data_IF_907080834967
#
_entry.id   IF_907080834967
#
_cell.length_a   1.000
_cell.length_b   1.000
_cell.length_c   1.000
_cell.angle_alpha   90.00
_cell.angle_beta   90.00
_cell.angle_gamma   90.00
#
_symmetry.space_group_name_H-M   'P 1'
#
loop_
_entity.id
_entity.type
_entity.pdbx_description
1 polymer ?
#
# COMPACT_ATOMS: atom_id res chain seq x y z
N UNK A 1 32.75 -1.45 15.30
CA UNK A 1 32.31 0.04 14.69
C UNK A 1 30.70 -0.58 14.48
N UNK A 2 29.94 0.15 15.65
CA UNK A 2 28.56 0.13 15.86
C UNK A 2 27.81 1.23 14.68
N UNK A 3 26.82 0.39 14.13
CA UNK A 3 25.83 1.14 12.87
C UNK A 3 24.93 1.71 13.46
N UNK A 4 25.45 3.25 14.06
CA UNK A 4 24.20 4.22 14.45
C UNK A 4 23.39 3.88 14.09
N UNK A 5 22.29 3.39 14.70
CA UNK A 5 20.99 3.95 13.90
C UNK A 5 20.17 5.48 13.91
N UNK A 6 19.82 6.39 12.72
CA UNK A 6 19.87 7.22 12.81
C UNK A 6 18.89 7.76 14.08
N UNK A 7 19.13 9.67 14.18
CA UNK A 7 18.00 9.57 15.45
C UNK A 7 17.04 9.57 14.91
N UNK A 8 16.30 9.13 16.17
CA UNK A 8 14.89 8.69 16.24
C UNK A 8 14.32 9.82 16.39
N UNK A 9 13.47 10.49 15.10
CA UNK A 9 12.52 11.72 15.56
C UNK A 9 11.26 11.03 15.75
N UNK A 10 11.21 10.42 17.10
CA UNK A 10 9.83 10.19 17.58
C UNK A 10 8.47 10.71 16.94
N UNK A 11 8.84 11.90 16.73
CA UNK A 11 7.48 12.97 16.00
C UNK A 11 7.83 12.57 14.98
N UNK A 12 8.65 11.96 13.71
CA UNK A 12 8.83 11.94 12.46
C UNK A 12 7.79 10.42 12.54
N UNK A 13 8.01 9.82 13.14
CA UNK A 13 7.47 7.97 13.20
C UNK A 13 6.26 8.02 13.54
N UNK A 14 5.92 8.64 15.44
CA UNK A 14 4.93 8.69 15.08
C UNK A 14 3.74 9.38 13.68
N UNK A 15 4.10 10.91 13.04
CA UNK A 15 3.29 10.87 12.45
C UNK A 15 3.42 10.03 11.04
N UNK A 16 4.27 9.61 10.67
CA UNK A 16 4.18 8.58 9.91
C UNK A 16 3.27 7.19 10.17
N UNK A 17 3.30 6.96 11.37
CA UNK A 17 2.19 6.50 12.37
C UNK A 17 0.68 6.51 11.64
N UNK A 18 0.70 7.85 12.15
CA UNK A 18 -0.62 8.05 11.79
C UNK A 18 -1.38 8.32 10.55
N UNK A 19 -0.69 8.43 9.50
CA UNK A 19 -0.85 8.00 8.00
C UNK A 19 -1.10 6.97 7.98
N UNK A 20 -0.34 5.86 8.31
CA UNK A 20 0.04 4.10 7.69
C UNK A 20 -1.24 3.79 8.61
N UNK A 21 -2.11 4.53 9.60
CA UNK A 21 -3.45 4.18 10.24
C UNK A 21 -4.43 4.39 9.32
N UNK A 22 -4.73 5.74 8.59
CA UNK A 22 -5.72 6.24 7.73
C UNK A 22 -5.88 5.63 6.42
N UNK A 23 -4.96 4.79 5.73
CA UNK A 23 -4.97 4.18 4.52
C UNK A 23 -6.29 3.18 4.66
N UNK A 24 -7.44 3.23 3.66
CA UNK A 24 -8.50 2.58 4.19
C UNK A 24 -8.42 1.20 3.98
N UNK A 25 -9.10 0.26 3.86
CA UNK A 25 -9.26 -1.28 3.28
C UNK A 25 -9.22 -1.21 1.81
N UNK A 26 -8.44 -2.21 1.49
CA UNK A 26 -8.33 -2.35 -0.16
C UNK A 26 -7.94 -1.02 -0.60
N UNK A 27 -7.26 -0.47 -0.30
CA UNK A 27 -6.05 0.96 -0.93
C UNK A 27 -4.77 0.98 -0.34
N UNK A 28 -3.77 1.67 -1.16
CA UNK A 28 -2.22 1.35 -0.78
C UNK A 28 -1.46 2.32 -0.88
N UNK A 29 -0.59 2.55 -0.40
CA UNK A 29 0.08 3.89 -0.58
C UNK A 29 1.61 3.73 -0.96
N UNK A 30 2.26 4.49 -1.57
CA UNK A 30 3.68 4.28 -1.65
C UNK A 30 4.82 5.05 -0.37
N UNK A 31 5.98 4.73 0.04
CA UNK A 31 6.48 5.36 0.94
C UNK A 31 6.96 6.67 0.64
N UNK A 32 6.94 7.18 -0.66
CA UNK A 32 7.25 8.72 -0.36
C UNK A 32 5.43 9.22 -0.47
N UNK A 33 4.75 8.75 -0.73
CA UNK A 33 3.44 9.08 -1.02
C UNK A 33 3.41 9.81 0.97
N UNK A 34 3.18 7.98 1.85
CA UNK A 34 3.23 8.29 2.79
C UNK A 34 4.29 9.84 4.31
N UNK A 35 5.46 9.76 3.40
CA UNK A 35 6.50 10.78 3.68
C UNK A 35 5.60 12.01 3.66
N UNK A 36 5.61 12.44 2.51
CA UNK A 36 4.60 13.36 2.04
C UNK A 36 3.46 13.59 2.92
N UNK A 37 2.38 13.22 3.20
CA UNK A 37 1.42 13.03 4.03
C UNK A 37 1.58 13.23 5.24
N UNK A 38 2.93 12.78 5.76
CA UNK A 38 3.01 12.67 7.17
C UNK A 38 3.84 13.92 7.58
N UNK A 39 3.66 15.00 6.14
CA UNK A 39 4.55 16.45 6.24
C UNK A 39 6.29 16.18 6.33
N UNK A 40 6.70 15.08 5.78
CA UNK A 40 7.97 15.03 5.53
C UNK A 40 8.26 14.41 3.69
N UNK A 41 8.16 15.58 3.08
CA UNK A 41 8.38 15.42 1.93
C UNK A 41 9.68 14.91 1.20
N UNK A 42 9.92 13.85 0.12
CA UNK A 42 11.36 13.73 -0.26
C UNK A 42 12.22 12.60 0.63
N UNK A 43 11.67 11.98 2.02
CA UNK A 43 12.01 11.26 2.68
C UNK A 43 11.44 9.96 2.47
N UNK A 44 11.52 8.92 1.58
CA UNK A 44 10.69 7.66 1.59
C UNK A 44 11.28 6.75 2.07
N UNK A 45 12.50 6.94 2.36
CA UNK A 45 13.45 5.94 2.97
C UNK A 45 13.07 6.42 4.42
N UNK A 46 12.90 7.42 5.31
CA UNK A 46 12.62 7.37 6.63
C UNK A 46 10.99 6.96 6.92
N UNK A 47 9.97 6.95 5.78
CA UNK A 47 8.55 5.93 6.23
C UNK A 47 9.17 4.24 6.60
N UNK A 48 9.93 4.06 5.49
CA UNK A 48 10.52 2.67 5.51
C UNK A 48 11.59 2.12 6.57
N UNK A 49 11.92 3.27 7.20
CA UNK A 49 12.90 3.15 8.76
C UNK A 49 12.07 3.21 9.53
N UNK A 50 10.50 3.42 9.71
CA UNK A 50 9.65 3.48 10.45
C UNK A 50 8.56 2.58 10.69
N UNK A 51 8.69 2.06 10.03
CA UNK A 51 7.53 1.05 9.06
C UNK A 51 8.25 -0.23 9.94
N UNK A 52 9.91 -0.46 9.54
CA UNK A 52 10.63 -1.55 9.89
C UNK A 52 10.85 -1.27 11.70
N UNK A 53 10.45 0.00 12.47
CA UNK A 53 10.67 -0.31 13.60
C UNK A 53 9.56 -0.39 14.30
N UNK A 54 8.31 -0.42 13.44
CA UNK A 54 6.67 -0.97 13.99
C UNK A 54 6.29 -1.92 14.53
N UNK A 55 7.27 -2.96 13.16
CA UNK A 55 6.83 -4.32 13.30
C UNK A 55 6.57 -5.34 14.35
N UNK A 56 7.80 -5.06 15.56
CA UNK A 56 7.03 -6.08 16.60
C UNK A 56 5.92 -5.49 17.72
N UNK A 57 5.61 -3.98 17.22
CA UNK A 57 5.10 -3.36 18.42
C UNK A 57 3.52 -2.52 18.22
N UNK A 58 3.42 -2.23 16.53
CA UNK A 58 2.31 -1.99 16.64
C UNK A 58 1.98 -2.66 15.36
N UNK A 59 -0.31 -2.59 15.86
CA UNK A 59 -1.23 -3.37 14.87
C UNK A 59 -1.10 -1.81 13.42
N UNK A 60 -0.26 -1.92 12.63
CA UNK A 60 -0.12 -0.92 11.89
C UNK A 60 -0.38 -2.22 10.37
N UNK A 61 -1.28 -1.45 9.57
CA UNK A 61 -1.87 -2.05 8.25
C UNK A 61 -0.30 -1.73 7.26
N UNK A 62 1.14 -2.42 7.68
CA UNK A 62 1.62 -2.69 7.10
C UNK A 62 2.11 -3.21 5.66
N UNK A 63 1.12 -4.04 5.54
CA UNK A 63 1.00 -4.50 4.19
C UNK A 63 0.30 -3.54 2.90
N UNK A 64 -0.30 -2.63 3.03
CA UNK A 64 -0.35 -1.64 2.16
C UNK A 64 0.47 -0.03 2.41
N UNK A 65 1.45 -0.86 2.81
CA UNK A 65 2.73 0.17 2.31
C UNK A 65 3.19 -0.68 1.01
N UNK A 66 3.75 0.25 0.06
CA UNK A 66 4.32 -0.28 -0.91
C UNK A 66 5.63 0.74 -1.73
N UNK A 67 6.63 -0.34 -2.36
CA UNK A 67 7.53 0.63 -2.98
C UNK A 67 6.67 1.57 -4.08
N UNK A 68 7.63 2.62 -4.80
CA UNK A 68 7.48 2.58 -5.88
C UNK A 68 6.85 2.39 -6.92
N UNK A 69 5.76 2.65 -7.61
CA UNK A 69 4.76 1.96 -8.85
C UNK A 69 4.71 0.35 -8.38
N UNK A 70 4.44 0.55 -7.07
CA UNK A 70 3.61 -0.71 -6.31
C UNK A 70 4.36 -2.10 -6.23
N UNK A 71 5.70 -1.86 -6.24
CA UNK A 71 6.57 -3.03 -5.92
C UNK A 71 6.18 -3.28 -4.62
N UNK A 72 6.54 -4.46 -4.47
CA UNK A 72 6.31 -5.57 -2.98
C UNK A 72 7.85 -5.29 -2.39
N UNK A 73 8.10 -4.25 -1.74
CA UNK A 73 9.78 -4.11 -1.64
C UNK A 73 10.19 -4.82 -0.71
N UNK A 74 9.33 -5.94 0.48
CA UNK A 74 9.34 -6.70 1.29
C UNK A 74 10.67 -7.86 0.79
N UNK A 75 9.97 -7.92 -0.65
CA UNK A 75 10.40 -9.57 -1.44
C UNK A 75 12.08 -9.28 -1.26
N UNK A 76 12.71 -8.19 -1.14
CA UNK A 76 14.24 -7.98 -1.03
C UNK A 76 15.30 -8.00 0.63
N UNK A 77 14.04 -8.31 1.72
CA UNK A 77 13.87 -8.58 3.18
C UNK A 77 14.02 -9.48 3.83
N UNK A 78 12.86 -10.32 3.17
CA UNK A 78 12.29 -11.54 3.51
C UNK A 78 11.25 -11.92 2.58
N UNK A 79 11.31 -13.05 1.70
CA UNK A 79 10.80 -13.78 1.01
C UNK A 79 9.27 -14.24 1.68
N UNK A 80 9.40 -14.47 2.88
CA UNK A 80 8.24 -15.03 3.40
C UNK A 80 7.30 -13.55 4.13
N UNK A 81 8.40 -12.20 4.35
CA UNK A 81 7.25 -11.10 4.19
C UNK A 81 6.55 -10.59 2.99
N UNK A 82 7.15 -11.21 2.45
CA UNK A 82 6.19 -10.63 0.70
C UNK A 82 5.29 -11.65 0.65
N UNK A 83 5.16 -12.50 0.45
CA UNK A 83 3.91 -13.70 0.48
C UNK A 83 3.08 -13.32 1.51
N UNK A 84 3.17 -12.98 2.53
CA UNK A 84 2.15 -12.47 3.53
C UNK A 84 1.69 -11.04 3.43
N UNK A 85 2.66 -10.19 2.56
CA UNK A 85 2.26 -9.14 2.07
C UNK A 85 0.77 -9.29 1.58
N UNK A 86 1.30 -9.87 0.26
CA UNK A 86 0.33 -10.10 -0.95
C UNK A 86 -0.58 -10.99 -0.43
N UNK A 87 -0.87 -12.17 -0.04
CA UNK A 87 -2.05 -12.72 0.53
C UNK A 87 -2.53 -11.78 1.47
N UNK A 88 -2.07 -10.60 2.36
CA UNK A 88 -3.53 -9.83 2.95
C UNK A 88 -3.63 -8.81 2.00
N UNK A 89 -3.24 -8.28 0.93
CA UNK A 89 -3.65 -7.25 0.09
C UNK A 89 -4.93 -8.06 -0.66
N UNK A 90 -4.39 -9.06 -1.34
CA UNK A 90 -5.38 -10.09 -1.97
C UNK A 90 -6.60 -10.43 -1.37
N UNK A 91 -6.61 -10.72 0.22
CA UNK A 91 -7.39 -10.33 1.30
C UNK A 91 -8.46 -9.33 1.21
N UNK A 92 -8.22 -8.30 0.73
CA UNK A 92 -8.43 -6.74 0.92
C UNK A 92 -9.08 -6.11 -0.91
N UNK A 93 -8.81 -7.62 -1.66
CA UNK A 93 -9.20 -7.18 -3.15
C UNK A 93 -8.06 -6.36 -3.86
N UNK A 94 -7.33 -6.04 -3.33
CA UNK A 94 -6.17 -5.59 -4.74
C UNK A 94 -5.37 -6.83 -5.39
N UNK A 95 -5.84 -5.89 -6.65
CA UNK A 95 -5.30 -6.74 -7.51
C UNK A 95 -4.42 -6.69 -7.88
N UNK A 96 -3.23 -7.36 -8.68
CA UNK A 96 -1.48 -7.46 -9.36
C UNK A 96 -1.23 -7.69 -10.17
N UNK A 97 -0.71 -6.71 -11.29
CA UNK A 97 -0.52 -6.77 -12.29
C UNK A 97 -0.44 -8.33 -13.02
N UNK A 98 0.47 -8.78 -14.74
CA UNK A 98 1.10 -9.50 -14.65
C UNK A 98 2.25 -9.88 -14.19
N UNK A 99 2.73 -8.49 -13.95
CA UNK A 99 4.26 -7.99 -13.40
C UNK A 99 4.87 -8.38 -12.28
N UNK A 100 3.78 -8.46 -11.11
CA UNK A 100 3.46 -8.73 -9.78
C UNK A 100 3.62 -7.40 -8.87
N UNK A 101 3.24 -6.52 -9.87
CA UNK A 101 3.37 -4.67 -8.69
C UNK A 101 1.60 -5.03 -8.89
N UNK A 102 1.43 -4.32 -7.67
CA UNK A 102 0.08 -3.69 -7.29
C UNK A 102 -0.69 -2.50 -8.73
N UNK A 103 -1.36 -2.51 -9.09
CA UNK A 103 -2.29 -1.35 -9.87
C UNK A 103 -2.42 0.00 -9.29
N UNK A 104 -1.54 0.69 -9.10
CA UNK A 104 -1.59 1.69 -8.65
C UNK A 104 -2.91 2.87 -9.11
N UNK A 105 -2.86 2.66 -10.44
CA UNK A 105 -4.16 4.13 -11.02
C UNK A 105 -5.23 3.10 -10.26
N UNK A 106 -5.71 1.56 -10.28
CA UNK A 106 -6.87 1.67 -9.31
C UNK A 106 -7.02 1.89 -7.86
N UNK A 107 -5.46 1.26 -7.54
CA UNK A 107 -5.40 1.00 -5.83
C UNK A 107 -5.04 2.19 -4.80
N UNK A 108 -4.63 3.27 -5.35
CA UNK A 108 -3.89 3.87 -4.77
C UNK A 108 -4.70 4.94 -3.93
N UNK A 109 -4.34 5.33 -2.74
CA UNK A 109 -4.90 5.62 -1.69
C UNK A 109 -4.75 7.34 -2.13
N UNK A 110 -6.04 8.07 -2.24
CA UNK A 110 -5.82 9.42 -2.54
C UNK A 110 -6.97 10.05 -1.53
N UNK A 111 -6.02 11.01 -0.34
CA UNK A 111 -6.73 11.64 0.79
C UNK A 111 -7.25 12.95 -0.61
N UNK A 112 -8.72 13.40 -0.28
CA UNK A 112 -9.17 14.07 -0.78
C UNK A 112 -10.24 13.99 -1.93
N UNK A 113 -10.27 12.66 -2.44
CA UNK A 113 -11.23 12.17 -3.37
C UNK A 113 -12.09 12.59 -3.17
N UNK A 114 -13.00 13.31 -3.46
CA UNK A 114 -14.93 12.83 -3.49
C UNK A 114 -15.62 12.26 -2.67
N UNK A 115 -16.15 11.93 -2.18
CA UNK A 115 -16.67 10.61 -1.16
C UNK A 115 -17.12 9.47 -2.08
N UNK A 116 -17.75 9.81 -3.25
CA UNK A 116 -18.28 8.63 -4.62
C UNK A 116 -17.75 8.00 -5.50
N UNK A 117 -16.22 8.17 -5.83
CA UNK A 117 -15.42 7.36 -6.83
C UNK A 117 -15.45 5.67 -6.41
N UNK A 118 -15.71 4.96 -5.55
CA UNK A 118 -15.63 3.78 -4.91
C UNK A 118 -16.50 2.61 -6.44
N UNK A 119 -17.06 3.32 -7.10
CA UNK A 119 -17.75 2.49 -8.08
C UNK A 119 -16.67 2.23 -9.71
N UNK A 120 -15.51 2.71 -9.61
CA UNK A 120 -15.46 2.35 -10.98
C UNK A 120 -14.06 1.06 -10.83
N UNK A 121 -14.98 -0.14 -11.72
CA UNK A 121 -14.18 -0.80 -11.94
C UNK A 121 -14.88 -2.61 -12.52
N UNK A 122 -15.91 -2.52 -12.22
CA UNK A 122 -16.79 -3.55 -12.86
C UNK A 122 -17.86 -3.27 -13.30
N UNK A 123 -17.91 -3.16 -14.99
CA UNK A 123 -18.82 -3.58 -15.74
C UNK A 123 -18.11 -4.12 -16.65
N UNK A 124 -17.65 -5.83 -16.41
CA UNK A 124 -17.49 -6.45 -17.81
C UNK A 124 -18.80 -6.75 -18.45
N UNK A 125 -19.06 -6.33 -19.62
CA UNK A 125 -19.74 -7.23 -20.67
C UNK A 125 -20.50 -8.19 -20.12
N UNK A 126 -21.84 -8.46 -20.35
CA UNK A 126 -22.76 -8.99 -21.23
C UNK A 126 -23.96 -8.44 -22.19
N UNK A 127 -23.45 -9.16 -23.50
CA UNK A 127 -24.24 -8.88 -24.25
C UNK A 127 -23.47 -9.56 -25.63
N UNK A 128 -23.98 -10.50 -26.41
CA UNK A 128 -25.11 -11.11 -27.04
C UNK A 128 -24.75 -12.67 -26.82
N UNK A 129 -25.66 -13.47 -27.60
CA UNK A 129 -27.63 -13.20 -27.49
C UNK A 129 -28.15 -14.56 -27.73
N UNK A 130 -29.12 -14.56 -27.25
CA UNK A 130 -30.14 -15.57 -27.44
C UNK A 130 -30.49 -15.78 -29.37
N UNK A 131 -30.70 -17.16 -29.55
CA UNK A 131 -31.65 -17.56 -30.38
C UNK A 131 -31.08 -19.28 -31.03
N UNK A 132 -32.21 -19.97 -30.45
CA UNK A 132 -33.47 -20.41 -30.74
C UNK A 132 -33.49 -20.50 -32.04
N UNK A 133 -33.35 -22.15 -32.71
CA UNK A 133 -34.21 -22.59 -33.87
C UNK A 133 -34.65 -23.88 -33.69
N UNK A 134 -35.59 -23.90 -33.60
CA UNK A 134 -36.39 -25.54 -34.11
C UNK A 134 -36.06 -26.24 -34.43
#
# INVERSE_FOLDING_TARGET
MTKRAPPCDHSAYLRIYAVIRRIPRGRVATYGQVATLAGLPGRPRLAGYALYASRPHHRLPWHRVLGAGGRLTLAALDPASALTQRMRLEAEGVRFTARGRVDMVAFQWRPGGRRGEARAGHRGEARAGRRGVS
#
